data_IF_749086278932
#
_entry.id   IF_749086278932
#
_cell.length_a   1.000
_cell.length_b   1.000
_cell.length_c   1.000
_cell.angle_alpha   90.00
_cell.angle_beta   90.00
_cell.angle_gamma   90.00
#
_symmetry.space_group_name_H-M   'P 1'
#
loop_
_entity.id
_entity.type
_entity.pdbx_description
1 polymer ?
#
# COMPACT_ATOMS: atom_id res chain seq x y z
N UNK A 1 -8.34 51.84 -9.43
CA UNK A 1 -7.77 50.90 -9.06
C UNK A 1 -6.24 51.20 -9.26
N UNK A 2 -5.37 50.92 -8.21
CA UNK A 2 -3.95 51.42 -8.32
C UNK A 2 -3.18 50.20 -8.12
N UNK A 3 -2.79 50.32 -9.55
CA UNK A 3 -2.08 48.88 -9.77
C UNK A 3 -0.76 48.52 -8.84
N UNK A 4 -0.58 47.53 -8.14
CA UNK A 4 0.26 47.35 -6.94
C UNK A 4 1.81 46.43 -7.56
N UNK A 5 2.51 46.72 -7.72
CA UNK A 5 3.70 46.32 -7.97
C UNK A 5 4.13 44.69 -7.28
N UNK A 6 3.92 43.49 -8.06
CA UNK A 6 4.25 41.85 -7.43
C UNK A 6 4.97 41.32 -8.04
N UNK A 7 6.96 41.39 -7.44
CA UNK A 7 7.21 40.65 -7.89
C UNK A 7 7.86 39.58 -7.40
N UNK A 8 8.25 38.46 -8.20
CA UNK A 8 7.84 36.72 -7.56
C UNK A 8 8.82 36.24 -8.20
N UNK A 9 9.72 35.07 -7.76
CA UNK A 9 10.83 33.90 -8.11
C UNK A 9 10.27 32.56 -8.25
N UNK A 10 10.86 31.98 -9.04
CA UNK A 10 10.91 30.73 -10.02
C UNK A 10 11.88 30.07 -9.63
N UNK A 11 12.21 28.77 -9.34
CA UNK A 11 13.42 28.22 -9.32
C UNK A 11 12.79 26.41 -9.64
N UNK A 12 13.99 26.01 -10.63
CA UNK A 12 13.86 24.55 -11.10
C UNK A 12 14.15 23.65 -9.80
N UNK A 13 13.08 22.99 -9.25
CA UNK A 13 13.27 21.77 -8.56
C UNK A 13 13.58 21.09 -8.66
N UNK A 14 13.81 20.19 -9.76
CA UNK A 14 14.22 19.16 -10.53
C UNK A 14 16.28 19.32 -10.25
N UNK A 15 16.74 20.12 -10.65
CA UNK A 15 18.34 19.87 -10.22
C UNK A 15 18.24 19.64 -8.62
N UNK A 16 17.93 20.22 -7.83
CA UNK A 16 17.99 20.34 -6.42
C UNK A 16 17.85 19.07 -5.99
N UNK A 17 16.47 18.11 -6.67
CA UNK A 17 15.67 16.94 -6.21
C UNK A 17 17.33 16.31 -6.34
N UNK A 18 17.49 15.37 -4.72
CA UNK A 18 18.38 13.93 -4.96
C UNK A 18 17.70 13.03 -5.91
N UNK A 19 18.56 12.07 -6.62
CA UNK A 19 18.32 11.22 -7.32
C UNK A 19 17.16 10.82 -6.67
N UNK A 20 16.10 10.28 -7.41
CA UNK A 20 14.92 9.12 -6.69
C UNK A 20 15.60 8.33 -6.25
N UNK A 21 15.53 7.53 -4.91
CA UNK A 21 16.04 6.60 -3.89
C UNK A 21 14.48 5.89 -4.52
N UNK A 22 14.68 4.71 -4.82
CA UNK A 22 14.07 3.54 -4.35
C UNK A 22 13.35 3.75 -2.89
N UNK A 23 12.06 3.66 -2.99
CA UNK A 23 11.52 3.79 -1.86
C UNK A 23 11.91 2.80 -0.91
N UNK A 24 13.15 2.21 0.14
CA UNK A 24 13.78 1.32 0.49
C UNK A 24 11.98 0.54 1.00
N UNK A 25 11.95 -0.55 0.91
CA UNK A 25 11.22 -1.28 1.73
C UNK A 25 10.18 -1.04 2.50
N UNK A 26 9.44 -0.37 1.67
CA UNK A 26 8.26 0.60 1.74
C UNK A 26 7.25 -0.81 1.19
N UNK A 27 7.31 -1.49 1.96
CA UNK A 27 6.02 -3.22 0.99
C UNK A 27 5.02 -2.20 1.50
N UNK A 28 4.12 -2.42 0.23
CA UNK A 28 2.65 -2.15 0.36
C UNK A 28 2.10 -3.24 0.91
N UNK A 29 1.19 -2.85 1.71
CA UNK A 29 0.30 -3.53 2.60
C UNK A 29 -1.37 -3.88 1.56
N UNK A 30 -1.55 -4.72 1.05
CA UNK A 30 -3.36 -5.00 0.39
C UNK A 30 -3.75 -5.33 2.04
N UNK A 31 -5.04 -4.27 1.64
CA UNK A 31 -5.83 -4.28 2.57
C UNK A 31 -7.56 -5.13 1.68
N UNK A 32 -8.27 -6.03 2.49
CA UNK A 32 -9.62 -6.07 1.58
C UNK A 32 -10.61 -5.04 1.46
N UNK A 33 -11.83 -5.27 0.66
CA UNK A 33 -12.75 -4.24 0.56
C UNK A 33 -13.77 -4.48 1.48
N UNK A 34 -14.63 -3.37 1.76
CA UNK A 34 -15.51 -3.48 3.40
C UNK A 34 -15.92 -1.96 4.03
N UNK A 35 -16.56 -1.70 4.44
CA UNK A 35 -17.27 -0.69 5.20
C UNK A 35 -16.64 -0.96 6.76
N UNK A 36 -16.37 -1.87 7.20
CA UNK A 36 -16.21 -2.02 8.90
C UNK A 36 -15.54 -1.23 10.15
N UNK A 37 -15.93 -0.41 10.42
CA UNK A 37 -14.95 0.40 11.75
C UNK A 37 -13.79 -0.19 11.89
N UNK A 38 -14.14 -1.71 12.11
CA UNK A 38 -12.63 -1.76 12.66
C UNK A 38 -11.54 -2.01 11.61
N UNK A 39 -12.04 -2.37 10.87
CA UNK A 39 -11.04 -2.31 9.09
C UNK A 39 -10.51 -0.62 9.02
N UNK A 40 -11.30 -0.14 9.18
CA UNK A 40 -11.47 1.54 8.62
C UNK A 40 -10.13 1.85 9.57
N UNK A 41 -9.96 2.10 11.03
CA UNK A 41 -9.56 2.04 12.26
C UNK A 41 -8.37 1.49 12.10
N UNK A 42 -8.14 0.28 11.65
CA UNK A 42 -6.60 -0.14 11.01
C UNK A 42 -5.78 -0.33 9.99
N UNK A 43 -6.86 0.28 9.16
CA UNK A 43 -6.20 0.96 7.53
C UNK A 43 -5.61 2.20 8.13
N UNK A 44 -6.24 3.42 8.90
CA UNK A 44 -6.06 4.39 8.96
C UNK A 44 -4.69 4.31 10.51
N UNK A 45 -4.51 3.66 11.57
CA UNK A 45 -3.08 3.44 12.31
C UNK A 45 -2.06 3.01 10.89
N UNK A 46 -2.24 1.93 10.19
CA UNK A 46 -1.18 1.60 9.43
C UNK A 46 -0.86 2.97 8.40
N UNK A 47 -1.82 3.43 8.02
CA UNK A 47 -1.11 4.70 7.33
C UNK A 47 -0.26 5.92 8.23
N UNK A 48 -0.45 5.92 9.56
CA UNK A 48 -0.47 6.96 10.30
C UNK A 48 1.35 6.86 10.90
N UNK A 49 1.41 5.09 10.70
CA UNK A 49 2.54 4.40 10.93
C UNK A 49 3.69 4.79 9.82
N UNK A 50 3.27 5.18 8.61
CA UNK A 50 3.77 5.45 7.10
C UNK A 50 3.74 4.53 6.61
N UNK A 51 3.25 3.34 7.04
CA UNK A 51 2.87 2.23 5.98
C UNK A 51 1.70 2.86 4.70
N UNK A 52 2.21 2.41 3.44
CA UNK A 52 1.47 2.54 2.14
C UNK A 52 0.32 1.67 1.99
N UNK A 53 -0.93 1.57 2.74
CA UNK A 53 -2.15 0.41 2.54
C UNK A 53 -3.08 0.67 1.30
N UNK A 54 -2.79 0.15 0.34
CA UNK A 54 -4.11 0.09 -0.84
C UNK A 54 -5.46 -0.89 -0.22
N UNK A 55 -6.71 -0.50 -0.48
CA UNK A 55 -7.54 -1.25 -0.25
C UNK A 55 -8.13 -1.95 -1.28
N UNK A 56 -8.65 -2.84 -1.77
CA UNK A 56 -9.73 -3.23 -2.41
C UNK A 56 -10.36 -3.63 -2.86
N UNK A 57 -11.54 -2.61 -3.56
CA UNK A 57 -12.66 -1.82 -3.06
C UNK A 57 -13.45 -2.76 -3.93
N UNK A 58 -13.24 -3.91 -5.07
CA UNK A 58 -13.57 -4.45 -5.91
C UNK A 58 -13.96 -6.00 -4.81
N UNK A 59 -13.16 -5.94 -3.70
CA UNK A 59 -13.33 -7.51 -3.61
C UNK A 59 -13.09 -8.83 -4.06
N UNK A 60 -12.35 -8.50 -5.19
CA UNK A 60 -11.98 -9.52 -6.60
C UNK A 60 -10.34 -10.26 -6.22
N UNK A 61 -9.91 -9.74 -5.07
CA UNK A 61 -8.71 -10.27 -4.63
C UNK A 61 -8.91 -11.35 -2.92
N UNK A 62 -8.45 -12.26 -2.98
CA UNK A 62 -8.00 -13.08 -1.39
C UNK A 62 -6.87 -12.82 -0.92
N UNK A 63 -6.94 -12.52 0.21
CA UNK A 63 -5.64 -12.43 1.10
C UNK A 63 -4.49 -13.14 0.83
N UNK A 64 -4.62 -14.94 0.14
CA UNK A 64 -3.85 -15.74 -0.26
C UNK A 64 -3.48 -15.79 -2.12
N UNK A 65 -3.92 -14.89 -2.51
CA UNK A 65 -4.20 -14.88 -4.11
C UNK A 65 -2.63 -14.16 -4.60
N UNK A 66 -1.69 -15.07 -5.06
CA UNK A 66 -0.51 -14.82 -5.78
C UNK A 66 -0.17 -13.86 -6.75
N UNK A 67 -1.24 -13.21 -7.23
CA UNK A 67 -0.96 -11.80 -7.93
C UNK A 67 -0.69 -10.63 -6.77
N UNK A 68 -0.96 -10.49 -5.72
CA UNK A 68 -0.41 -10.02 -5.05
C UNK A 68 0.96 -9.60 -4.78
N UNK A 69 1.64 -10.84 -4.87
CA UNK A 69 3.59 -11.13 -4.77
C UNK A 69 3.58 -10.04 -5.83
N UNK A 70 3.24 -10.69 -7.35
CA UNK A 70 3.37 -9.94 -8.66
C UNK A 70 3.37 -8.31 -8.92
N UNK A 71 2.07 -8.35 -8.14
CA UNK A 71 1.77 -6.39 -8.08
C UNK A 71 2.87 -5.70 -7.00
N UNK A 72 3.62 -6.24 -6.49
CA UNK A 72 4.43 -5.65 -5.27
C UNK A 72 3.92 -5.17 -3.86
N UNK A 73 2.90 -5.86 -3.44
CA UNK A 73 2.26 -6.37 -2.54
C UNK A 73 3.27 -7.32 -1.38
N UNK A 74 3.75 -6.36 -0.21
CA UNK A 74 4.40 -7.60 0.81
C UNK A 74 4.12 -7.72 2.15
N UNK A 75 2.75 -7.19 2.09
CA UNK A 75 1.99 -8.33 3.34
C UNK A 75 0.44 -7.98 2.66
N UNK A 76 -0.02 -8.81 3.73
CA UNK A 76 -1.72 -8.38 3.30
C UNK A 76 -2.76 -8.33 4.95
N UNK A 77 -3.68 -7.21 5.04
CA UNK A 77 -4.84 -7.17 6.03
C UNK A 77 -5.31 -8.53 6.08
N UNK A 78 -5.39 -9.04 6.69
CA UNK A 78 -6.08 -10.79 7.33
C UNK A 78 -7.09 -10.70 8.19
N UNK A 79 -8.21 -10.83 8.36
CA UNK A 79 -9.13 -11.24 9.55
C UNK A 79 -8.76 -12.67 10.31
N UNK A 80 -8.41 -12.74 11.49
CA UNK A 80 -8.33 -13.74 12.47
C UNK A 80 -8.69 -12.93 13.93
N UNK A 81 -9.50 -14.44 14.30
CA UNK A 81 -10.09 -14.51 15.85
C UNK A 81 -11.78 -13.06 15.89
N UNK A 82 -11.36 -12.56 15.07
CA UNK A 82 -12.34 -10.95 15.10
C UNK A 82 -11.54 -9.78 14.75
N UNK A 83 -10.24 -9.96 14.94
CA UNK A 83 -9.27 -8.90 14.76
C UNK A 83 -8.39 -9.05 13.27
N UNK A 84 -7.74 -7.35 12.91
CA UNK A 84 -7.50 -7.41 11.82
C UNK A 84 -5.50 -7.61 12.20
N UNK A 85 -4.88 -8.55 11.54
CA UNK A 85 -3.25 -8.75 11.38
C UNK A 85 -2.69 -8.29 10.47
N UNK A 86 -1.43 -8.39 10.31
CA UNK A 86 -0.54 -7.95 8.80
C UNK A 86 -0.10 -9.32 8.97
N UNK A 87 -0.22 -9.73 7.88
CA UNK A 87 0.71 -11.04 7.20
C UNK A 87 1.43 -11.01 6.33
N UNK A 88 3.30 -10.80 6.24
CA UNK A 88 3.41 -10.80 5.52
C UNK A 88 3.57 -11.67 4.29
N UNK A 89 3.82 -11.32 2.82
CA UNK A 89 3.95 -11.90 1.71
C UNK A 89 5.22 -12.45 1.21
N UNK A 90 5.21 -13.90 1.16
CA UNK A 90 6.40 -14.23 0.95
C UNK A 90 6.18 -15.27 -0.23
N UNK A 91 7.04 -14.75 -1.67
CA UNK A 91 7.38 -15.96 -2.65
C UNK A 91 7.13 -17.14 -2.52
N UNK A 92 7.85 -17.72 -1.39
CA UNK A 92 7.85 -19.16 -1.01
C UNK A 92 7.23 -19.78 -0.69
N UNK A 93 5.52 -18.96 -0.56
CA UNK A 93 4.08 -19.37 0.15
C UNK A 93 3.32 -19.96 -0.68
N UNK A 94 4.50 -20.15 -2.10
CA UNK A 94 3.53 -20.70 -3.38
C UNK A 94 3.77 -21.73 -3.86
N UNK A 95 3.36 -22.71 -2.89
CA UNK A 95 3.37 -24.18 -3.76
C UNK A 95 2.08 -24.57 -4.13
N UNK A 96 2.61 -24.26 -5.68
CA UNK A 96 1.66 -24.66 -6.53
C UNK A 96 1.50 -26.71 -5.95
N UNK A 97 0.41 -26.69 -5.55
CA UNK A 97 -0.33 -28.39 -5.56
C UNK A 97 -0.02 -28.64 -7.09
N UNK A 98 0.68 -29.05 -7.56
CA UNK A 98 0.72 -29.51 -8.93
C UNK A 98 0.08 -30.72 -8.82
N UNK A 99 -1.33 -30.86 -9.17
CA UNK A 99 -2.12 -32.26 -9.44
C UNK A 99 -1.41 -33.74 -9.89
N UNK A 100 -1.17 -34.73 -9.80
CA UNK A 100 -0.89 -35.60 -10.14
C UNK A 100 -1.77 -36.19 -11.00
N UNK A 101 -1.42 -36.90 -12.33
CA UNK A 101 -2.10 -36.98 -13.27
C UNK A 101 -1.84 -38.95 -13.35
#
# INVERSE_FOLDING_TARGET
GKSRPAPGFSLDLKPILPPAREPGGVRTVWAPGGQGASLWQTIAALRQQGQRVIQDFGAELAPADPSLVEEGYGSVLEKSGGEWHVRPLSSADITIEEDAE
#
